data_IF_152379341727
#
_entry.id   IF_152379341727
#
_cell.length_a   1.000
_cell.length_b   1.000
_cell.length_c   1.000
_cell.angle_alpha   90.00
_cell.angle_beta   90.00
_cell.angle_gamma   90.00
#
_symmetry.space_group_name_H-M   'P 1'
#
loop_
_entity.id
_entity.type
_entity.pdbx_description
1 polymer ?
#
# COMPACT_ATOMS: atom_id res chain seq x y z
N UNK A 1 19.53 -8.78 -2.96
CA UNK A 1 18.23 -8.98 -2.70
C UNK A 1 17.54 -8.03 -2.48
N UNK A 2 16.30 -7.36 -2.78
CA UNK A 2 15.51 -6.10 -2.41
C UNK A 2 15.30 -6.21 -1.17
N UNK A 3 14.79 -4.89 -0.58
CA UNK A 3 14.47 -5.07 0.43
C UNK A 3 12.89 -4.34 0.76
N UNK A 4 12.22 -4.72 1.64
CA UNK A 4 10.40 -3.87 1.95
C UNK A 4 10.93 -3.68 3.39
N UNK A 5 10.15 -2.15 3.43
CA UNK A 5 10.34 -1.98 5.08
C UNK A 5 8.78 -1.17 5.11
N UNK A 6 8.25 -1.78 6.48
CA UNK A 6 6.97 -1.12 6.51
C UNK A 6 7.14 -0.42 8.06
N UNK A 7 6.24 0.96 8.17
CA UNK A 7 6.37 1.52 9.41
C UNK A 7 5.05 1.90 9.71
N UNK A 8 4.34 2.39 10.94
CA UNK A 8 3.44 2.62 10.65
C UNK A 8 2.98 3.65 12.05
N UNK A 9 2.39 4.29 12.62
CA UNK A 9 2.10 5.15 13.50
C UNK A 9 0.57 4.68 14.23
N UNK A 10 0.15 4.17 14.96
CA UNK A 10 -0.85 4.21 15.66
C UNK A 10 -1.33 4.60 17.03
N UNK A 11 -2.16 5.00 17.52
CA UNK A 11 -3.13 5.95 18.86
C UNK A 11 -3.84 5.76 19.56
N UNK A 12 -4.41 5.86 20.59
CA UNK A 12 -5.59 5.53 20.74
C UNK A 12 -5.44 4.60 22.30
N UNK A 13 -4.29 3.98 22.59
CA UNK A 13 -3.91 3.36 23.66
C UNK A 13 -4.09 4.05 24.93
N UNK A 14 -5.46 3.01 25.94
CA UNK A 14 -5.51 3.54 26.88
C UNK A 14 -4.59 2.45 28.06
N UNK A 15 -5.06 3.05 29.56
CA UNK A 15 -4.49 2.22 30.64
C UNK A 15 -4.77 0.60 30.75
N UNK A 16 -6.19 0.94 30.35
CA UNK A 16 -6.76 -0.90 29.79
C UNK A 16 -6.12 -1.70 29.34
N UNK A 17 -5.70 -1.37 28.41
CA UNK A 17 -4.98 -2.12 26.87
C UNK A 17 -3.56 -2.81 27.93
N UNK A 18 -2.78 -1.98 28.65
CA UNK A 18 -2.00 -2.75 29.33
C UNK A 18 -2.17 -3.04 31.10
N UNK A 19 -3.36 -3.41 31.15
CA UNK A 19 -3.75 -4.16 31.91
C UNK A 19 -3.76 -5.40 32.56
N UNK A 20 -3.75 -6.29 31.90
CA UNK A 20 -3.45 -7.55 31.88
C UNK A 20 -4.60 -8.47 31.72
N UNK A 21 -5.78 -7.35 31.87
CA UNK A 21 -7.12 -8.30 31.88
C UNK A 21 -7.58 -8.25 30.46
N UNK A 22 -8.14 -9.86 30.05
CA UNK A 22 -8.46 -10.06 28.83
C UNK A 22 -9.74 -8.97 28.17
N UNK A 23 -10.44 -8.95 29.00
CA UNK A 23 -11.81 -8.01 28.57
C UNK A 23 -11.31 -6.65 28.46
N UNK A 24 -11.14 -6.24 29.50
CA UNK A 24 -10.53 -4.54 29.64
C UNK A 24 -9.81 -4.44 28.14
N UNK A 25 -8.72 -5.10 27.88
CA UNK A 25 -7.56 -5.14 26.45
C UNK A 25 -8.48 -5.20 25.37
N UNK A 26 -9.76 -6.28 25.33
CA UNK A 26 -10.77 -6.25 24.26
C UNK A 26 -11.50 -4.74 24.05
N UNK A 27 -11.57 -4.01 24.87
CA UNK A 27 -12.41 -2.90 25.16
C UNK A 27 -11.63 -1.87 24.65
N UNK A 28 -10.92 -1.78 25.32
CA UNK A 28 -9.12 -1.21 24.69
C UNK A 28 -8.62 -1.05 23.50
N UNK A 29 -8.77 -1.88 23.12
CA UNK A 29 -8.62 -2.30 21.44
C UNK A 29 -9.79 -1.91 20.11
N UNK A 30 -11.01 -1.61 21.06
CA UNK A 30 -11.77 -0.48 20.07
C UNK A 30 -11.69 0.90 20.10
N UNK A 31 -10.68 1.05 20.80
CA UNK A 31 -10.06 2.87 20.97
C UNK A 31 -9.17 2.84 20.31
N UNK A 32 -8.13 1.66 19.80
CA UNK A 32 -7.02 1.96 18.79
C UNK A 32 -7.22 2.68 17.40
N UNK A 33 -6.63 3.08 17.34
CA UNK A 33 -6.76 4.06 15.85
C UNK A 33 -5.17 4.23 14.76
N UNK A 34 -5.39 3.55 13.38
CA UNK A 34 -4.48 3.56 12.75
C UNK A 34 -4.18 5.32 12.29
N UNK A 35 -2.95 5.84 12.59
CA UNK A 35 -2.96 7.59 11.79
C UNK A 35 -2.13 7.30 10.41
N UNK A 36 -1.13 6.80 10.53
CA UNK A 36 -0.27 6.40 9.28
C UNK A 36 0.58 5.41 8.89
N UNK A 37 0.74 5.03 7.75
CA UNK A 37 1.18 4.06 7.50
C UNK A 37 2.31 4.08 6.07
N UNK A 38 3.32 3.59 6.16
CA UNK A 38 4.55 4.26 5.11
C UNK A 38 5.42 2.73 4.96
N UNK A 39 5.12 2.34 3.57
CA UNK A 39 5.92 1.35 2.87
C UNK A 39 6.76 1.93 1.83
N UNK A 40 7.43 1.39 2.35
CA UNK A 40 9.15 1.56 1.24
C UNK A 40 9.55 0.39 0.85
N UNK A 41 9.77 0.22 -0.70
CA UNK A 41 10.18 -0.90 -1.33
C UNK A 41 11.39 -0.53 -2.20
N UNK A 42 12.26 -1.49 -1.45
CA UNK A 42 13.74 -0.79 -2.07
C UNK A 42 13.60 -2.03 -3.24
N UNK A 43 13.96 -1.92 -4.82
CA UNK A 43 14.17 -2.96 -5.85
C UNK A 43 15.88 -3.09 -5.79
N UNK A 44 15.86 -4.35 -5.84
CA UNK A 44 17.49 -4.47 -6.03
C UNK A 44 17.59 -6.12 -6.67
N UNK A 45 16.75 -6.15 -8.03
CA UNK A 45 16.75 -7.21 -8.82
C UNK A 45 15.61 -7.96 -8.07
N UNK A 46 14.66 -8.23 -7.83
CA UNK A 46 13.97 -8.40 -7.25
C UNK A 46 12.97 -8.70 -8.70
N UNK A 47 12.29 -7.86 -9.16
CA UNK A 47 11.60 -7.58 -10.26
C UNK A 47 12.50 -8.06 -11.22
N UNK A 48 13.43 -7.27 -11.74
CA UNK A 48 14.20 -8.33 -12.35
C UNK A 48 14.21 -9.57 -12.62
N UNK A 49 14.28 -10.50 -11.69
CA UNK A 49 14.36 -11.79 -11.40
C UNK A 49 13.22 -12.97 -11.49
N UNK A 50 11.84 -11.56 -10.96
CA UNK A 50 10.96 -12.44 -11.56
C UNK A 50 10.07 -12.36 -13.05
N UNK A 51 10.87 -11.04 -13.80
CA UNK A 51 10.33 -11.48 -14.88
C UNK A 51 11.60 -12.01 -15.91
N UNK A 52 12.41 -12.40 -15.53
CA UNK A 52 13.01 -12.99 -15.97
C UNK A 52 12.24 -14.81 -16.44
N UNK A 53 11.98 -14.86 -14.65
CA UNK A 53 11.54 -16.40 -14.49
C UNK A 53 10.63 -16.35 -15.28
N UNK A 54 9.24 -15.19 -15.22
CA UNK A 54 8.38 -15.11 -16.24
C UNK A 54 8.74 -15.86 -17.73
N UNK A 55 9.21 -14.70 -18.11
CA UNK A 55 9.92 -14.79 -19.46
C UNK A 55 10.63 -16.26 -19.80
N UNK A 56 11.23 -17.20 -18.90
CA UNK A 56 11.47 -18.18 -19.26
C UNK A 56 10.72 -19.44 -19.22
N UNK A 57 9.49 -18.92 -18.54
CA UNK A 57 8.18 -20.22 -18.40
C UNK A 57 7.28 -19.57 -19.75
N UNK A 58 6.99 -18.38 -20.51
CA UNK A 58 6.50 -18.40 -21.26
C UNK A 58 7.07 -17.61 -22.38
N UNK A 59 8.40 -18.77 -22.58
CA UNK A 59 8.93 -18.32 -24.27
C UNK A 59 9.10 -16.79 -24.56
N UNK A 60 9.27 -15.99 -23.62
CA UNK A 60 9.09 -14.42 -24.11
C UNK A 60 10.72 -13.73 -23.75
N UNK A 61 10.77 -12.86 -24.17
CA UNK A 61 12.13 -12.19 -23.92
C UNK A 61 11.56 -11.02 -22.43
N UNK A 62 12.92 -11.35 -21.87
CA UNK A 62 12.05 -10.02 -20.71
C UNK A 62 12.00 -8.64 -20.86
N UNK A 63 12.11 -8.18 -21.99
CA UNK A 63 11.84 -6.85 -22.74
C UNK A 63 10.13 -7.17 -23.42
N UNK A 64 9.36 -8.20 -23.94
CA UNK A 64 8.34 -8.42 -23.85
C UNK A 64 7.64 -8.92 -22.58
N UNK A 65 8.24 -9.35 -22.02
CA UNK A 65 7.14 -9.24 -20.60
C UNK A 65 6.88 -8.21 -20.24
N UNK A 66 8.22 -7.05 -19.67
CA UNK A 66 7.71 -5.50 -19.27
C UNK A 66 6.94 -4.90 -20.24
N UNK A 67 7.27 -5.03 -21.10
CA UNK A 67 6.16 -4.07 -22.10
C UNK A 67 4.87 -4.72 -21.79
N UNK A 68 4.75 -5.87 -21.87
CA UNK A 68 2.75 -6.37 -21.50
C UNK A 68 2.43 -6.26 -19.88
N UNK A 69 3.62 -6.04 -18.84
CA UNK A 69 3.07 -5.92 -17.61
C UNK A 69 3.01 -4.34 -17.65
N UNK A 70 3.51 -3.38 -18.38
CA UNK A 70 3.60 -2.06 -18.06
C UNK A 70 2.18 -1.67 -19.34
N UNK A 71 2.22 -2.47 -19.49
CA UNK A 71 0.56 -2.24 -20.94
C UNK A 71 -0.64 -2.72 -19.95
N UNK A 72 -0.48 -3.63 -18.66
CA UNK A 72 -1.82 -4.14 -18.32
C UNK A 72 -1.66 -3.30 -17.48
N UNK A 73 -0.89 -3.13 -16.50
CA UNK A 73 -0.89 -1.95 -15.49
C UNK A 73 -1.32 -0.77 -15.62
N UNK A 74 -0.82 0.08 -16.89
CA UNK A 74 -1.30 1.17 -17.21
C UNK A 74 -2.65 1.57 -17.69
N UNK A 75 -3.51 -0.10 -18.00
CA UNK A 75 -4.55 0.02 -18.73
C UNK A 75 -5.68 0.06 -16.99
N UNK A 76 -5.15 -0.67 -16.33
CA UNK A 76 -5.73 -0.96 -15.02
C UNK A 76 -5.63 0.11 -13.90
N UNK A 77 -4.72 0.63 -14.11
CA UNK A 77 -4.42 2.06 -13.00
C UNK A 77 -5.33 3.68 -13.96
N UNK A 78 -5.64 2.91 -15.40
CA UNK A 78 -6.10 3.84 -15.86
C UNK A 78 -7.82 4.05 -15.76
N UNK A 79 -8.18 3.04 -15.51
CA UNK A 79 -9.55 2.49 -15.06
C UNK A 79 -9.93 2.99 -13.93
N UNK A 80 -8.97 2.40 -12.52
CA UNK A 80 -9.09 2.74 -11.02
C UNK A 80 -9.07 3.91 -10.93
N UNK A 81 -7.76 5.15 -12.42
CA UNK A 81 -7.52 6.27 -11.89
C UNK A 81 -9.14 7.47 -12.24
N UNK A 82 -9.33 6.98 -13.15
CA UNK A 82 -10.46 7.57 -13.27
C UNK A 82 -12.43 7.07 -12.70
N UNK A 83 -12.12 6.42 -11.87
CA UNK A 83 -12.59 6.26 -10.31
C UNK A 83 -12.84 6.94 -9.16
N UNK A 84 -11.44 6.83 -9.32
CA UNK A 84 -10.91 7.23 -8.09
C UNK A 84 -9.52 8.53 -8.62
N UNK A 85 -9.87 9.40 -8.59
CA UNK A 85 -8.77 10.39 -9.11
C UNK A 85 -7.83 11.00 -8.17
N UNK A 86 -7.72 10.40 -6.92
CA UNK A 86 -6.82 10.49 -5.33
C UNK A 86 -6.17 9.23 -5.81
N UNK A 87 -5.95 9.08 -6.14
CA UNK A 87 -4.88 7.72 -6.86
C UNK A 87 -4.19 8.05 -8.25
N UNK A 88 -4.34 9.06 -8.65
CA UNK A 88 -3.56 9.54 -9.96
C UNK A 88 -2.16 9.27 -9.81
N UNK A 89 -1.83 10.36 -8.60
CA UNK A 89 -0.36 10.83 -8.10
C UNK A 89 0.37 8.85 -7.92
N UNK A 90 -0.51 8.10 -7.48
CA UNK A 90 -0.19 7.07 -7.03
C UNK A 90 0.50 6.12 -8.69
N UNK A 91 -0.95 6.13 -9.00
CA UNK A 91 -0.99 5.35 -10.56
C UNK A 91 0.92 5.66 -11.38
N UNK A 92 1.22 7.27 -11.40
CA UNK A 92 1.99 7.67 -11.94
C UNK A 92 3.27 7.20 -11.28
N UNK A 93 3.49 7.35 -10.31
CA UNK A 93 4.77 6.76 -9.30
C UNK A 93 4.74 5.37 -9.86
N UNK A 94 3.97 4.38 -9.69
CA UNK A 94 4.16 2.97 -9.81
C UNK A 94 4.67 2.56 -11.30
N UNK A 95 3.84 3.40 -12.28
CA UNK A 95 4.08 3.23 -13.85
C UNK A 95 5.85 3.65 -13.82
N UNK A 96 5.99 4.82 -13.20
CA UNK A 96 7.41 4.97 -12.98
C UNK A 96 8.85 3.93 -12.56
N UNK A 97 7.99 3.23 -11.42
CA UNK A 97 8.94 2.38 -10.98
C UNK A 97 9.16 1.21 -11.66
N UNK A 98 7.80 1.09 -12.09
CA UNK A 98 7.71 -0.52 -13.35
C UNK A 98 8.85 -0.19 -14.02
N UNK A 99 8.45 0.93 -14.81
CA UNK A 99 9.70 1.17 -16.31
C UNK A 99 11.48 1.40 -15.21
N UNK A 100 11.44 2.00 -14.36
CA UNK A 100 12.59 1.93 -14.09
C UNK A 100 13.04 1.51 -12.43
N UNK A 101 12.85 0.31 -12.20
CA UNK A 101 12.82 0.02 -10.56
C UNK A 101 13.62 0.38 -9.98
N UNK A 102 13.64 1.21 -8.62
CA UNK A 102 14.28 1.88 -7.76
C UNK A 102 14.01 1.51 -6.17
N UNK A 103 13.41 2.58 -5.89
CA UNK A 103 13.04 2.87 -4.56
C UNK A 103 11.17 3.18 -5.01
N UNK A 104 10.17 2.65 -4.28
CA UNK A 104 9.07 3.46 -4.37
C UNK A 104 8.94 3.56 -3.06
N UNK A 105 8.12 4.42 -2.36
CA UNK A 105 7.81 4.60 -1.35
C UNK A 105 6.15 5.13 -1.73
N UNK A 106 5.23 4.39 -0.11
CA UNK A 106 4.13 4.60 -0.47
C UNK A 106 3.64 5.26 1.37
N UNK A 107 2.86 6.40 1.17
CA UNK A 107 2.59 7.21 2.78
C UNK A 107 1.27 7.33 2.56
N UNK A 108 0.44 6.38 3.54
CA UNK A 108 -0.99 6.36 3.47
C UNK A 108 -1.40 6.91 5.30
N UNK A 109 -1.75 8.58 4.83
CA UNK A 109 -2.37 9.36 6.18
C UNK A 109 -3.86 9.27 6.42
N UNK A 110 -4.57 8.96 7.64
CA UNK A 110 -5.73 9.14 7.92
C UNK A 110 -5.82 10.73 8.30
N UNK A 111 -6.95 11.39 7.01
CA UNK A 111 -7.22 13.08 6.56
C UNK A 111 -8.02 13.11 8.17
N UNK A 112 -8.57 12.33 9.55
CA UNK A 112 -8.71 12.47 10.61
C UNK A 112 -7.78 12.81 11.85
N UNK A 113 -7.88 13.59 12.60
CA UNK A 113 -6.55 13.71 13.46
C UNK A 113 -6.57 12.70 14.56
N UNK A 114 -8.24 12.41 14.54
CA UNK A 114 -8.54 10.90 15.24
C UNK A 114 -8.24 9.62 14.98
N UNK A 115 -7.50 9.48 13.82
CA UNK A 115 -7.59 8.55 12.68
C UNK A 115 -8.42 7.36 12.52
N UNK A 116 -8.01 6.72 11.97
CA UNK A 116 -8.74 5.10 11.33
C UNK A 116 -9.21 4.18 12.59
N UNK A 117 -10.13 4.39 13.19
CA UNK A 117 -10.78 3.04 14.24
C UNK A 117 -10.80 1.68 13.42
N UNK A 118 -10.51 0.71 14.72
CA UNK A 118 -10.89 -0.61 14.71
C UNK A 118 -12.27 -1.05 13.93
N UNK A 119 -12.93 0.00 14.52
CA UNK A 119 -14.65 -0.72 13.57
C UNK A 119 -14.54 -0.45 11.85
N UNK A 120 -13.73 1.16 11.23
CA UNK A 120 -13.77 1.33 9.88
C UNK A 120 -12.82 0.52 9.64
N UNK A 121 -11.48 -0.08 10.57
CA UNK A 121 -10.56 -1.22 9.67
C UNK A 121 -11.20 -2.37 9.36
N UNK A 122 -12.33 -2.61 10.20
CA UNK A 122 -13.09 -4.20 9.70
C UNK A 122 -13.93 -3.63 8.40
N UNK A 123 -14.78 -3.08 8.65
CA UNK A 123 -15.52 -2.45 7.52
C UNK A 123 -14.36 -2.15 5.98
N UNK A 124 -13.62 -1.58 6.49
CA UNK A 124 -12.11 -1.70 4.89
C UNK A 124 -12.36 -3.19 4.85
N UNK A 125 -11.85 -4.15 5.59
CA UNK A 125 -11.55 -4.93 5.00
C UNK A 125 -12.32 -6.02 4.12
N UNK A 126 -13.97 -5.76 4.15
CA UNK A 126 -15.08 -5.91 3.45
C UNK A 126 -14.60 -5.19 1.87
N UNK A 127 -14.32 -3.69 1.97
CA UNK A 127 -14.21 -2.60 0.88
C UNK A 127 -13.44 -1.88 1.47
N UNK A 128 -12.31 -2.14 0.78
CA UNK A 128 -11.06 -1.03 1.21
C UNK A 128 -11.47 0.25 0.50
N UNK A 129 -12.41 0.17 -0.49
CA UNK A 129 -12.59 1.49 -1.20
C UNK A 129 -12.91 2.89 -0.07
N UNK A 130 -13.75 1.67 0.50
CA UNK A 130 -14.55 2.60 1.42
C UNK A 130 -13.51 3.97 2.55
N UNK A 131 -11.72 3.74 2.61
CA UNK A 131 -11.32 3.76 3.57
C UNK A 131 -10.36 5.38 2.70
N UNK A 132 -10.46 4.80 1.58
CA UNK A 132 -10.08 5.96 0.38
C UNK A 132 -10.37 7.49 0.68
N UNK A 133 -11.38 7.65 0.80
CA UNK A 133 -12.08 8.95 0.93
C UNK A 133 -12.04 9.35 2.28
N UNK A 134 -11.05 8.55 3.29
CA UNK A 134 -10.62 9.34 4.65
C UNK A 134 -8.98 8.93 4.68
N UNK A 135 -8.45 8.89 3.90
CA UNK A 135 -6.55 8.90 3.90
C UNK A 135 -6.32 9.74 2.71
N UNK A 136 -5.41 10.57 2.91
CA UNK A 136 -4.49 11.08 1.55
C UNK A 136 -3.28 10.22 1.58
N UNK A 137 -3.01 10.01 0.44
CA UNK A 137 -2.17 8.62 -0.23
C UNK A 137 -1.08 9.72 -0.92
N UNK A 138 0.21 9.44 -0.32
CA UNK A 138 1.20 10.01 -1.36
C UNK A 138 2.10 8.69 -1.86
N UNK A 139 2.52 8.70 -3.26
CA UNK A 139 3.66 8.13 -3.82
C UNK A 139 4.97 8.39 -4.35
N UNK A 140 5.94 8.24 -4.03
CA UNK A 140 7.25 8.84 -4.54
C UNK A 140 7.62 7.57 -5.20
N UNK A 141 8.72 8.05 -6.05
CA UNK A 141 9.81 7.54 -6.35
C UNK A 141 11.02 7.56 -6.51
N UNK A 142 12.00 7.29 -5.84
CA UNK A 142 13.42 7.82 -6.36
C UNK A 142 14.57 6.76 -6.92
#
# INVERSE_FOLDING_TARGET
>A
MGSVSMSGLMGGFTKEFFSGDKVMTQVALLGLKAKQVNLKIQEKGIIAKGIKMYAQENNMTEDEVRSTVSLIAAAALQELAADQPQLQDVAAAFSTFLAKPNIFELAVKAKADKGIGALEMVAASQDPLTLLDKVDIEAKTE
#
